data_IF_065391066047
#
_entry.id   IF_065391066047
#
_cell.length_a   1.000
_cell.length_b   1.000
_cell.length_c   1.000
_cell.angle_alpha   90.00
_cell.angle_beta   90.00
_cell.angle_gamma   90.00
#
_symmetry.space_group_name_H-M   'P 1'
#
loop_
_entity.id
_entity.type
_entity.pdbx_description
1 polymer ?
#
# COMPACT_ATOMS: atom_id res chain seq x y z
N UNK A 1 -20.33 16.33 -14.78
CA UNK A 1 -19.97 17.74 -14.69
C UNK A 1 -18.92 17.68 -16.45
N UNK A 2 -18.68 19.26 -16.71
CA UNK A 2 -18.47 20.01 -18.00
C UNK A 2 -16.70 19.65 -18.08
N UNK A 3 -16.84 19.36 -19.02
CA UNK A 3 -14.94 18.95 -19.92
C UNK A 3 -13.97 20.55 -18.85
N UNK A 4 -14.62 21.43 -18.96
CA UNK A 4 -14.02 22.67 -18.93
C UNK A 4 -13.51 22.98 -17.37
N UNK A 5 -15.02 22.57 -16.63
CA UNK A 5 -14.96 22.65 -14.71
C UNK A 5 -14.09 20.85 -14.22
N UNK A 6 -13.49 19.76 -15.36
CA UNK A 6 -12.83 19.40 -14.95
C UNK A 6 -11.56 19.65 -14.60
N UNK A 7 -11.15 20.18 -15.97
CA UNK A 7 -9.97 21.04 -16.40
C UNK A 7 -9.46 21.43 -15.09
N UNK A 8 -10.45 22.29 -14.52
CA UNK A 8 -10.16 23.45 -13.60
C UNK A 8 -9.83 22.71 -12.66
N UNK A 9 -10.25 21.75 -11.93
CA UNK A 9 -10.55 21.03 -10.69
C UNK A 9 -9.08 20.42 -10.91
N UNK A 10 -8.93 19.66 -12.01
CA UNK A 10 -7.39 19.00 -11.94
C UNK A 10 -6.30 19.77 -12.05
N UNK A 11 -6.58 21.21 -12.49
CA UNK A 11 -5.28 22.21 -12.24
C UNK A 11 -5.00 22.41 -10.79
N UNK A 12 -5.56 23.04 -10.13
CA UNK A 12 -6.47 23.34 -8.97
C UNK A 12 -5.29 22.50 -8.13
N UNK A 13 -5.98 21.47 -8.33
CA UNK A 13 -5.58 19.83 -7.44
C UNK A 13 -4.62 20.32 -7.44
N UNK A 14 -3.40 20.21 -8.84
CA UNK A 14 -1.94 19.89 -8.95
C UNK A 14 -1.23 20.92 -8.18
N UNK A 15 -1.53 22.43 -8.96
CA UNK A 15 -1.35 23.95 -8.17
C UNK A 15 -0.91 23.52 -6.61
N UNK A 16 -2.40 23.44 -5.85
CA UNK A 16 -2.30 22.73 -4.43
C UNK A 16 -1.16 21.45 -3.91
N UNK A 17 -0.72 20.61 -4.89
CA UNK A 17 -0.16 19.77 -4.21
C UNK A 17 1.04 19.29 -5.52
N UNK A 18 1.83 20.43 -5.80
CA UNK A 18 2.83 19.81 -6.85
C UNK A 18 3.88 19.25 -6.60
N UNK A 19 4.04 18.17 -5.47
CA UNK A 19 4.30 17.28 -5.05
C UNK A 19 3.93 15.99 -6.17
N UNK A 20 2.60 15.89 -5.95
CA UNK A 20 2.19 14.85 -6.48
C UNK A 20 2.33 14.89 -8.22
N UNK A 21 2.60 16.04 -8.96
CA UNK A 21 2.77 15.85 -10.37
C UNK A 21 4.22 16.12 -11.03
N UNK A 22 4.88 16.24 -9.53
CA UNK A 22 6.69 15.94 -9.95
C UNK A 22 6.94 14.86 -10.15
N UNK A 23 6.38 13.58 -8.59
CA UNK A 23 6.15 12.32 -8.95
C UNK A 23 6.12 11.43 -9.84
N UNK A 24 4.85 12.49 -10.56
CA UNK A 24 3.94 11.28 -11.61
C UNK A 24 5.03 11.69 -13.11
N UNK A 25 5.96 12.82 -13.73
CA UNK A 25 6.62 13.32 -13.91
C UNK A 25 8.15 12.08 -14.24
N UNK A 26 8.59 12.19 -12.89
CA UNK A 26 9.85 11.51 -12.38
C UNK A 26 9.40 10.01 -12.60
N UNK A 27 8.69 9.52 -12.54
CA UNK A 27 8.22 8.32 -12.77
C UNK A 27 7.77 7.74 -13.77
N UNK A 28 7.78 8.36 -14.83
CA UNK A 28 7.20 8.32 -16.43
C UNK A 28 8.56 8.53 -16.84
N UNK A 29 9.33 9.30 -16.25
CA UNK A 29 10.91 9.53 -17.02
C UNK A 29 11.88 8.40 -16.53
N UNK A 30 11.55 7.76 -15.40
CA UNK A 30 12.67 6.54 -14.80
C UNK A 30 11.93 5.39 -15.71
N UNK A 31 10.57 4.76 -15.64
CA UNK A 31 10.42 4.58 -16.54
C UNK A 31 10.88 4.19 -18.21
N UNK A 32 10.63 4.99 -18.56
CA UNK A 32 10.99 5.08 -20.00
C UNK A 32 12.50 4.91 -19.87
N UNK A 33 13.10 5.44 -19.45
CA UNK A 33 15.17 5.17 -19.34
C UNK A 33 14.81 3.77 -18.99
N UNK A 34 14.79 3.06 -17.92
CA UNK A 34 15.43 1.94 -17.43
C UNK A 34 13.88 0.73 -17.91
N UNK A 35 12.72 0.58 -18.14
CA UNK A 35 12.29 -0.05 -18.75
C UNK A 35 11.25 -0.81 -17.40
N UNK A 36 11.21 -0.12 -15.67
CA UNK A 36 11.15 -0.79 -14.71
C UNK A 36 10.27 0.50 -13.72
N UNK A 37 10.31 0.64 -12.94
CA UNK A 37 9.33 0.89 -11.90
C UNK A 37 9.69 0.16 -10.48
N UNK A 38 9.91 0.67 -9.60
CA UNK A 38 10.13 -0.01 -7.95
C UNK A 38 9.99 0.34 -6.85
N UNK A 39 9.41 -0.79 -6.75
CA UNK A 39 8.49 -0.23 -4.57
C UNK A 39 9.74 0.12 -3.38
N UNK A 40 9.29 0.88 -2.69
CA UNK A 40 10.21 1.23 -1.78
C UNK A 40 10.90 0.30 -1.07
N UNK A 41 10.56 -0.67 -1.54
CA UNK A 41 11.53 -1.93 -1.21
C UNK A 41 12.32 -2.68 -2.25
N UNK A 42 12.63 -1.89 -3.13
CA UNK A 42 13.35 -2.42 -4.19
C UNK A 42 12.89 -3.51 -5.16
N UNK A 43 11.18 -4.13 -4.83
CA UNK A 43 11.12 -4.92 -6.08
C UNK A 43 10.43 -4.24 -7.67
N UNK A 44 11.02 -4.52 -8.33
CA UNK A 44 11.12 -3.72 -9.64
C UNK A 44 9.24 -4.37 -10.54
N UNK A 45 8.95 -3.58 -11.48
CA UNK A 45 7.51 -3.99 -12.04
C UNK A 45 8.22 -3.43 -13.41
N UNK A 46 7.85 -4.28 -14.85
CA UNK A 46 8.84 -4.05 -15.63
C UNK A 46 7.61 -3.93 -16.75
N UNK A 47 7.66 -2.50 -18.04
CA UNK A 47 6.95 -2.15 -18.73
C UNK A 47 7.45 -2.25 -20.03
N UNK A 48 8.40 -3.03 -20.64
CA UNK A 48 8.34 -2.85 -21.54
C UNK A 48 7.91 -2.68 -23.41
N UNK A 49 6.46 -1.86 -22.97
CA UNK A 49 5.92 -1.22 -23.91
C UNK A 49 5.32 0.41 -23.45
N UNK A 50 6.88 0.72 -22.46
CA UNK A 50 6.55 2.12 -22.19
C UNK A 50 7.06 2.93 -22.95
N UNK A 51 7.80 2.76 -24.18
CA UNK A 51 8.02 3.70 -24.89
C UNK A 51 7.35 3.05 -26.76
N UNK A 52 6.07 2.37 -26.13
CA UNK A 52 5.49 1.53 -27.59
C UNK A 52 4.73 2.87 -28.42
N UNK A 53 5.10 3.04 -30.00
CA UNK A 53 4.90 3.48 -30.76
C UNK A 53 2.90 4.42 -31.06
N UNK A 54 2.44 3.36 -30.15
CA UNK A 54 1.14 3.16 -30.13
C UNK A 54 1.00 3.99 -28.78
N UNK A 55 0.00 6.11 -29.10
CA UNK A 55 -0.40 6.56 -28.03
C UNK A 55 -1.30 5.64 -27.19
N UNK A 56 -2.18 4.88 -27.34
CA UNK A 56 -3.19 4.53 -26.22
C UNK A 56 -2.47 3.34 -25.48
N UNK A 57 -0.82 2.47 -26.09
CA UNK A 57 -0.55 1.68 -25.45
C UNK A 57 0.47 2.03 -24.27
N UNK A 58 0.92 3.21 -25.04
CA UNK A 58 2.20 3.91 -24.09
C UNK A 58 1.67 4.53 -22.71
N UNK A 59 0.22 5.09 -22.88
CA UNK A 59 -0.33 6.13 -22.40
C UNK A 59 -0.95 4.85 -21.12
N UNK A 60 -1.56 3.41 -21.55
CA UNK A 60 -1.39 2.65 -20.76
C UNK A 60 -0.77 1.94 -19.43
N UNK A 61 0.64 2.06 -20.04
CA UNK A 61 2.16 1.40 -19.45
C UNK A 61 2.50 2.53 -18.75
N UNK A 62 2.39 4.34 -19.27
CA UNK A 62 2.80 5.52 -18.08
C UNK A 62 1.76 5.49 -16.86
N UNK A 63 0.61 5.39 -17.08
CA UNK A 63 -0.44 5.10 -15.70
C UNK A 63 -0.12 4.29 -15.06
N UNK A 64 0.00 2.87 -15.22
CA UNK A 64 0.58 1.90 -14.84
C UNK A 64 2.04 1.70 -13.88
N UNK A 65 2.81 2.07 -14.78
CA UNK A 65 4.03 2.90 -14.27
C UNK A 65 3.67 3.75 -12.89
N UNK A 66 3.16 4.54 -12.97
CA UNK A 66 3.01 6.19 -11.93
C UNK A 66 2.25 5.38 -10.59
N UNK A 67 1.58 4.28 -10.72
CA UNK A 67 0.79 3.46 -9.75
C UNK A 67 1.60 2.54 -8.85
N UNK A 68 2.47 1.87 -9.91
CA UNK A 68 3.28 0.71 -9.68
C UNK A 68 3.96 0.78 -8.15
N UNK A 69 4.77 1.76 -8.17
CA UNK A 69 5.59 1.93 -6.82
C UNK A 69 4.32 2.29 -5.30
N UNK A 70 3.50 2.85 -5.59
CA UNK A 70 2.49 3.10 -4.64
C UNK A 70 1.76 1.87 -4.04
N UNK A 71 0.81 1.54 -5.04
CA UNK A 71 0.37 0.43 -4.66
C UNK A 71 1.30 -0.84 -4.64
N UNK A 72 2.54 -1.13 -4.95
CA UNK A 72 3.02 -2.41 -4.94
C UNK A 72 3.90 -1.99 -3.38
N UNK A 73 4.03 -0.74 -2.95
CA UNK A 73 4.60 -0.66 -1.17
C UNK A 73 3.78 -0.57 -0.51
N UNK A 74 2.64 -0.59 -1.55
CA UNK A 74 1.69 -1.36 -0.03
C UNK A 74 1.37 -2.61 0.21
N UNK A 75 1.84 -3.16 -0.87
CA UNK A 75 1.41 -4.87 -1.08
C UNK A 75 2.47 -5.49 -0.25
N UNK A 76 3.73 -4.75 -0.52
CA UNK A 76 5.12 -5.17 0.09
C UNK A 76 5.06 -4.98 1.98
N UNK A 77 4.34 -3.79 2.42
CA UNK A 77 4.13 -3.55 3.57
C UNK A 77 3.31 -4.76 4.34
N UNK A 78 2.23 -4.97 3.86
CA UNK A 78 0.83 -5.61 4.31
C UNK A 78 1.44 -7.23 4.25
N UNK A 79 2.42 -7.67 3.57
CA UNK A 79 3.05 -8.79 3.41
C UNK A 79 4.34 -8.81 4.49
N UNK A 80 4.78 -8.10 4.35
CA UNK A 80 6.16 -8.00 5.53
C UNK A 80 5.11 -7.73 6.98
N UNK A 81 4.23 -7.53 7.54
CA UNK A 81 3.74 -7.88 8.77
C UNK A 81 2.70 -9.24 8.50
N UNK A 82 1.96 -9.35 7.70
CA UNK A 82 1.84 -10.73 7.38
C UNK A 82 2.93 -11.73 7.63
N UNK A 83 4.26 -11.83 7.39
CA UNK A 83 5.87 -12.45 7.99
C UNK A 83 5.82 -12.80 9.32
N UNK A 84 5.64 -11.41 10.03
CA UNK A 84 5.64 -10.99 11.22
C UNK A 84 5.38 -11.64 11.66
N UNK A 85 3.76 -11.73 11.92
CA UNK A 85 2.74 -11.59 12.43
C UNK A 85 3.16 -12.94 13.58
N UNK A 86 2.73 -14.02 12.44
CA UNK A 86 3.15 -15.20 13.43
C UNK A 86 3.59 -15.48 14.38
N UNK A 87 5.24 -14.78 14.93
CA UNK A 87 6.25 -15.18 15.52
C UNK A 87 5.77 -14.20 16.77
N UNK A 88 5.31 -12.82 16.39
CA UNK A 88 4.55 -11.76 17.04
C UNK A 88 3.56 -11.98 17.85
N UNK A 89 2.88 -13.32 17.50
CA UNK A 89 1.28 -13.82 18.39
C UNK A 89 2.12 -14.85 19.42
N UNK A 90 2.81 -16.03 18.36
CA UNK A 90 3.61 -16.73 19.31
C UNK A 90 4.52 -16.16 20.56
N UNK A 91 4.98 -15.11 20.62
CA UNK A 91 6.32 -14.83 21.55
C UNK A 91 5.29 -14.18 22.86
N UNK A 92 4.44 -13.71 22.37
CA UNK A 92 2.92 -13.03 23.37
C UNK A 92 2.10 -14.04 24.15
N UNK A 93 2.62 -15.05 23.73
CA UNK A 93 2.02 -16.64 24.13
C UNK A 93 -0.15 -16.75 23.92
N UNK A 94 -0.06 -16.02 22.50
CA UNK A 94 -1.80 -15.76 22.12
C UNK A 94 -2.01 -16.35 21.01
N UNK A 95 -3.39 -17.17 21.45
CA UNK A 95 -3.98 -18.47 20.60
C UNK A 95 -4.79 -17.52 19.63
N UNK A 96 -4.77 -16.12 18.94
CA UNK A 96 -4.40 -15.77 17.80
C UNK A 96 -4.73 -16.05 16.87
N UNK A 97 -5.65 -16.40 15.80
CA UNK A 97 -4.63 -17.09 14.34
C UNK A 97 -4.84 -15.77 13.31
N UNK A 98 -4.12 -15.45 12.39
CA UNK A 98 -4.05 -14.77 11.19
C UNK A 98 -5.40 -15.65 10.52
N UNK A 99 -5.98 -15.15 9.49
CA UNK A 99 -6.95 -16.08 9.38
C UNK A 99 -7.04 -15.55 7.28
N UNK A 100 -7.21 -14.70 6.67
CA UNK A 100 -6.83 -14.52 5.81
C UNK A 100 -6.49 -12.49 5.44
N UNK A 101 -6.32 -12.18 4.35
CA UNK A 101 -6.31 -10.67 3.90
C UNK A 101 -7.23 -10.79 2.86
N UNK A 102 -7.81 -9.29 2.80
CA UNK A 102 -8.81 -8.89 2.54
C UNK A 102 -8.44 -7.37 1.87
N UNK A 103 -7.89 -6.66 0.62
CA UNK A 103 -7.22 -5.63 0.02
C UNK A 103 -6.54 -5.00 1.02
N UNK A 104 -6.48 -4.44 2.14
CA UNK A 104 -5.86 -3.83 3.00
C UNK A 104 -5.92 -3.81 4.37
N UNK A 105 -6.82 -5.31 4.39
CA UNK A 105 -7.28 -5.46 6.06
C UNK A 105 -6.84 -6.74 6.22
N UNK A 106 -6.24 -7.23 7.52
CA UNK A 106 -5.98 -8.50 8.25
C UNK A 106 -7.02 -8.81 9.05
N UNK A 107 -7.11 -10.09 8.84
CA UNK A 107 -8.82 -10.61 9.74
C UNK A 107 -7.80 -11.97 10.27
N UNK A 108 -8.41 -11.81 11.42
CA UNK A 108 -8.25 -12.73 12.55
C UNK A 108 -8.96 -12.99 13.58
N UNK A 109 -8.76 -14.34 13.91
CA UNK A 109 -9.85 -15.60 14.94
C UNK A 109 -8.77 -14.83 16.29
N UNK A 110 -9.58 -14.77 17.50
CA UNK A 110 -8.83 -14.37 18.45
C UNK A 110 -10.23 -14.67 20.01
N UNK A 111 -9.68 -15.25 20.56
CA UNK A 111 -10.65 -16.05 21.54
C UNK A 111 -10.82 -14.61 22.69
N UNK A 112 -12.44 -14.53 22.87
CA UNK A 112 -12.89 -13.26 23.83
C UNK A 112 -11.75 -12.64 24.29
N UNK A 113 -11.37 -13.74 25.51
CA UNK A 113 -10.38 -13.52 26.34
C UNK A 113 -8.98 -12.92 26.41
N UNK A 114 -8.61 -12.73 24.97
CA UNK A 114 -7.38 -11.99 24.03
C UNK A 114 -7.34 -11.15 23.38
N UNK A 115 -8.70 -10.19 23.30
CA UNK A 115 -9.01 -9.42 22.14
C UNK A 115 -7.85 -7.90 22.74
N UNK A 116 -8.58 -8.09 24.06
CA UNK A 116 -7.49 -6.60 24.57
C UNK A 116 -5.96 -6.54 24.71
N UNK A 117 -5.33 -7.87 24.81
CA UNK A 117 -3.57 -8.12 24.21
C UNK A 117 -3.89 -8.51 22.82
N UNK A 118 -4.36 -8.85 22.05
CA UNK A 118 -4.29 -9.11 20.67
C UNK A 118 -3.79 -8.10 20.03
N UNK A 119 -4.76 -7.06 19.66
CA UNK A 119 -4.99 -5.79 19.33
C UNK A 119 -3.96 -4.95 19.29
N UNK A 120 -3.06 -4.57 20.61
CA UNK A 120 -1.90 -4.05 20.61
C UNK A 120 -0.57 -4.55 19.99
N UNK A 121 -0.36 -6.15 19.88
CA UNK A 121 0.35 -6.46 19.18
C UNK A 121 0.26 -6.69 17.06
N UNK A 122 -1.02 -6.87 17.26
CA UNK A 122 -1.36 -6.67 15.65
C UNK A 122 -0.80 -5.68 15.44
N UNK A 123 -1.80 -4.10 16.13
CA UNK A 123 -1.31 -3.52 15.85
C UNK A 123 0.33 -2.52 15.35
N UNK A 124 0.80 -3.04 16.13
CA UNK A 124 2.73 -2.37 16.62
C UNK A 124 3.28 -3.20 15.66
N UNK A 125 2.88 -4.58 14.91
CA UNK A 125 3.64 -5.48 14.13
C UNK A 125 3.36 -4.48 12.32
N UNK A 126 1.99 -4.10 12.74
CA UNK A 126 1.42 -3.62 11.33
C UNK A 126 2.18 -2.21 10.74
N UNK A 127 2.26 -1.28 12.18
CA UNK A 127 2.64 -0.31 11.72
C UNK A 127 3.93 -0.09 11.66
N UNK A 128 5.05 -1.06 12.09
CA UNK A 128 6.11 -0.98 11.78
C UNK A 128 6.82 -1.98 10.98
N UNK A 129 5.94 -2.87 9.93
CA UNK A 129 5.94 -3.40 8.80
C UNK A 129 7.32 -3.07 7.85
N UNK A 130 7.15 -1.74 7.82
CA UNK A 130 8.42 -1.81 6.81
C UNK A 130 9.77 -1.47 7.22
N UNK A 131 9.34 -0.92 8.90
CA UNK A 131 11.09 -1.29 9.24
C UNK A 131 12.16 -2.67 9.29
N UNK A 132 12.71 -2.65 9.41
CA UNK A 132 14.03 -1.77 9.55
C UNK A 132 14.29 -1.33 8.42
N UNK A 133 13.94 -1.87 6.90
CA UNK A 133 14.43 -1.54 5.72
C UNK A 133 14.04 -0.45 5.03
N UNK A 134 13.05 0.13 5.65
CA UNK A 134 12.58 1.97 5.29
C UNK A 134 11.95 2.16 6.30
N UNK A 135 12.41 3.18 6.73
CA UNK A 135 11.58 4.73 7.33
C UNK A 135 10.89 5.56 6.82
N UNK A 136 9.67 5.06 7.39
CA UNK A 136 8.42 5.82 6.18
C UNK A 136 8.83 7.28 6.84
N UNK A 137 8.71 8.43 6.30
CA UNK A 137 7.96 9.77 6.77
C UNK A 137 6.82 10.60 6.69
N UNK A 138 5.86 9.64 6.53
CA UNK A 138 4.38 9.39 7.19
C UNK A 138 4.32 8.48 7.99
N UNK A 139 3.65 8.46 9.18
CA UNK A 139 3.22 7.26 9.89
C UNK A 139 2.17 6.45 9.92
N UNK A 140 2.21 5.10 9.62
CA UNK A 140 1.53 4.15 9.44
C UNK A 140 0.33 4.26 10.96
N UNK A 141 -1.03 4.44 10.33
CA UNK A 141 -1.70 4.45 11.36
C UNK A 141 -2.43 3.63 10.81
N UNK A 142 -3.19 2.30 12.03
CA UNK A 142 -3.72 0.72 11.92
C UNK A 142 -5.52 0.45 12.83
N UNK A 143 -6.52 0.77 12.16
CA UNK A 143 -7.55 0.48 12.71
C UNK A 143 -7.96 -0.53 13.16
N UNK A 144 -7.88 -1.04 14.68
CA UNK A 144 -8.21 -2.49 14.82
C UNK A 144 -9.89 -2.65 15.57
N UNK A 145 -10.82 -3.47 15.31
CA UNK A 145 -11.68 -3.58 15.84
C UNK A 145 -11.99 -5.05 15.99
N UNK A 146 -12.97 -5.58 17.17
CA UNK A 146 -13.19 -6.94 16.92
C UNK A 146 -14.61 -6.59 17.55
N UNK A 147 -15.31 -7.83 16.60
CA UNK A 147 -16.89 -8.26 17.10
C UNK A 147 -16.96 -9.77 16.82
N UNK A 148 -18.14 -10.27 17.18
CA UNK A 148 -18.66 -11.71 16.94
C UNK A 148 -18.31 -12.23 15.61
N UNK A 149 -18.39 -11.04 14.55
CA UNK A 149 -18.33 -11.44 13.26
C UNK A 149 -18.07 -10.53 12.37
N UNK A 150 -16.95 -11.23 11.22
CA UNK A 150 -16.65 -9.58 10.25
C UNK A 150 -17.52 -8.38 9.76
N UNK A 151 -18.49 -8.42 9.77
CA UNK A 151 -19.87 -7.89 9.13
C UNK A 151 -19.94 -6.65 10.66
N UNK A 152 -19.82 -7.32 11.64
CA UNK A 152 -19.61 -6.33 12.39
C UNK A 152 -18.58 -5.26 12.74
N UNK A 153 -17.49 -5.93 12.72
CA UNK A 153 -16.35 -5.43 12.74
C UNK A 153 -15.42 -4.50 12.10
N UNK A 154 -16.37 -4.60 10.26
CA UNK A 154 -15.66 -3.67 9.33
C UNK A 154 -16.43 -2.24 9.25
#
# INVERSE_FOLDING_TARGET
IPREEAGQYIRTYFERFPGIKDYMEATKAFAREHGYVETIFGRRAHYPDIRASNPQVRAFNERAAINAPIQGSAADVIRRAMIRMENALADEKLAARMLLQVHDELIFEVPEGEVEKTIPVVRHVMENAAMPAVALSVPLQVDARAAHNWDEAH
#
